data_IF_617389022004
#
_entry.id   IF_617389022004
#
_cell.length_a   1.000
_cell.length_b   1.000
_cell.length_c   1.000
_cell.angle_alpha   90.00
_cell.angle_beta   90.00
_cell.angle_gamma   90.00
#
_symmetry.space_group_name_H-M   'P 1'
#
loop_
_entity.id
_entity.type
_entity.pdbx_description
1 polymer ?
#
# COMPACT_ATOMS: atom_id res chain seq x y z
N UNK A 1 -0.27 5.72 33.73
CA UNK A 1 0.08 6.83 33.09
C UNK A 1 0.68 8.25 33.30
N UNK A 2 1.39 8.89 33.09
CA UNK A 2 2.56 9.76 33.43
C UNK A 2 1.35 10.98 33.94
N UNK A 3 0.28 11.15 33.38
CA UNK A 3 -0.57 12.74 33.97
C UNK A 3 -1.45 11.87 34.71
N UNK A 4 -1.87 10.77 35.03
CA UNK A 4 -2.72 9.90 36.38
C UNK A 4 -1.62 10.13 37.42
N UNK A 5 -0.56 9.60 37.35
CA UNK A 5 0.47 9.91 38.37
C UNK A 5 0.22 11.06 39.23
N UNK A 6 0.94 12.17 38.12
CA UNK A 6 0.89 13.67 38.96
C UNK A 6 -0.10 14.30 39.73
N UNK A 7 -1.56 13.93 38.74
CA UNK A 7 -2.97 14.02 39.16
C UNK A 7 -3.22 13.69 40.56
N UNK A 8 -2.52 12.17 41.34
CA UNK A 8 -3.03 12.04 41.96
C UNK A 8 -2.14 12.03 43.17
N UNK A 9 -0.92 13.29 43.43
CA UNK A 9 -0.38 13.74 44.16
C UNK A 9 -1.17 14.84 44.53
N UNK A 10 -2.09 15.47 44.31
CA UNK A 10 -2.85 17.17 44.51
C UNK A 10 -4.42 16.28 44.61
N UNK A 11 -4.77 15.52 43.67
CA UNK A 11 -6.42 15.65 43.73
C UNK A 11 -6.58 13.91 43.68
N UNK A 12 -8.05 14.23 44.00
CA UNK A 12 -8.51 12.98 44.13
C UNK A 12 -10.49 12.88 43.87
N UNK A 13 -11.34 11.99 42.93
CA UNK A 13 -12.10 12.21 42.56
C UNK A 13 -13.23 11.34 42.13
N UNK A 14 -14.08 10.60 42.20
CA UNK A 14 -14.30 9.32 41.45
C UNK A 14 -14.03 9.08 39.76
N UNK A 15 -14.03 8.26 39.48
CA UNK A 15 -13.43 7.85 38.29
C UNK A 15 -12.23 8.97 37.88
N UNK A 16 -11.59 9.08 38.04
CA UNK A 16 -10.40 10.23 38.53
C UNK A 16 -9.75 9.64 37.19
N UNK A 17 -9.37 8.15 37.45
CA UNK A 17 -8.37 7.27 36.33
C UNK A 17 -9.18 7.50 34.79
N UNK A 18 -10.80 7.14 34.52
CA UNK A 18 -11.01 7.13 33.46
C UNK A 18 -11.40 8.55 32.89
N UNK A 19 -11.38 9.49 33.67
CA UNK A 19 -11.15 11.48 33.51
C UNK A 19 -10.02 11.82 32.61
N UNK A 20 -9.03 11.62 33.11
CA UNK A 20 -7.97 11.53 32.80
C UNK A 20 -7.16 10.68 31.63
N UNK A 21 -7.68 9.59 31.66
CA UNK A 21 -7.48 8.94 29.92
C UNK A 21 -8.47 9.19 28.72
N UNK A 22 -9.77 9.89 29.64
CA UNK A 22 -10.52 10.32 28.12
C UNK A 22 -10.23 11.70 28.07
N UNK A 23 -9.16 12.38 28.66
CA UNK A 23 -8.69 13.84 28.11
C UNK A 23 -7.53 13.43 27.28
N UNK A 24 -6.76 12.33 28.03
CA UNK A 24 -5.74 12.18 27.06
C UNK A 24 -6.09 11.57 25.79
N UNK A 25 -7.31 10.99 25.56
CA UNK A 25 -7.67 10.51 24.17
C UNK A 25 -7.92 11.40 23.37
N UNK A 26 -9.17 12.45 23.63
CA UNK A 26 -9.39 13.87 23.06
C UNK A 26 -8.25 14.44 22.86
N UNK A 27 -7.37 15.07 23.85
CA UNK A 27 -6.51 15.56 23.50
C UNK A 27 -5.96 15.65 21.88
N UNK A 28 -6.10 16.79 21.16
CA UNK A 28 -5.54 16.70 20.09
C UNK A 28 -4.12 16.96 20.35
N UNK A 29 -3.31 17.96 20.48
CA UNK A 29 -1.92 18.14 20.34
C UNK A 29 -1.25 16.30 20.83
N UNK A 30 -1.61 15.90 21.21
CA UNK A 30 -1.44 14.15 21.90
C UNK A 30 -1.56 13.28 20.42
N UNK A 31 -2.92 13.71 19.98
CA UNK A 31 -3.50 13.04 19.32
C UNK A 31 -2.59 13.49 17.40
N UNK A 32 -2.27 14.42 17.48
CA UNK A 32 -1.69 14.86 16.34
C UNK A 32 0.24 14.63 16.74
N UNK A 33 0.57 14.25 17.64
CA UNK A 33 1.97 13.73 17.78
C UNK A 33 1.52 12.12 17.67
N UNK A 34 1.14 11.17 18.61
CA UNK A 34 1.32 10.20 19.12
C UNK A 34 0.79 9.21 17.88
N UNK A 35 -0.44 9.75 17.56
CA UNK A 35 -1.65 9.04 16.98
C UNK A 35 -2.28 8.13 17.56
N UNK A 36 -3.02 7.36 16.86
CA UNK A 36 -3.58 6.31 17.29
C UNK A 36 -2.83 4.85 17.44
N UNK A 37 -3.23 4.32 19.01
CA UNK A 37 -2.42 3.36 19.67
C UNK A 37 -2.50 2.24 18.19
N UNK A 38 -3.49 1.93 17.84
CA UNK A 38 -3.25 1.20 16.83
C UNK A 38 -3.93 1.55 15.33
N UNK A 39 -2.89 0.61 14.54
CA UNK A 39 -2.77 0.82 12.83
C UNK A 39 -3.94 0.65 12.40
N UNK A 40 -4.36 1.07 11.73
CA UNK A 40 -5.79 0.57 10.70
C UNK A 40 -5.14 -0.19 9.56
N UNK A 41 -5.24 -1.58 9.36
CA UNK A 41 -4.71 -2.59 8.12
C UNK A 41 -5.90 -2.96 7.83
N UNK A 42 -5.89 -2.32 6.34
CA UNK A 42 -7.01 -2.83 5.28
C UNK A 42 -6.53 -3.58 4.46
N UNK A 43 -7.89 -4.42 3.78
CA UNK A 43 -7.32 -5.66 3.10
C UNK A 43 -6.78 -5.87 2.11
N UNK A 44 -6.04 -6.53 1.61
CA UNK A 44 -5.05 -6.70 -0.04
C UNK A 44 -5.80 -6.92 -0.95
N UNK A 45 -6.02 -5.80 -1.76
CA UNK A 45 -7.36 -5.75 -3.05
C UNK A 45 -5.95 -6.40 -4.24
N UNK A 46 -6.90 -7.57 -4.87
CA UNK A 46 -6.10 -8.14 -5.98
C UNK A 46 -6.31 -6.92 -7.49
N UNK A 47 -5.47 -7.15 -8.35
CA UNK A 47 -5.64 -6.48 -9.34
C UNK A 47 -5.24 -7.76 -10.03
N UNK A 48 -6.38 -7.75 -11.10
CA UNK A 48 -6.37 -8.68 -12.19
C UNK A 48 -5.70 -8.02 -13.75
N UNK A 49 -4.65 -8.66 -13.98
CA UNK A 49 -3.79 -8.23 -15.33
C UNK A 49 -4.31 -9.51 -16.29
N UNK A 50 -5.15 -9.64 -17.19
CA UNK A 50 -5.47 -10.30 -18.46
C UNK A 50 -4.21 -10.61 -19.66
N UNK A 51 -4.01 -9.34 -19.78
CA UNK A 51 -2.79 -9.35 -21.18
C UNK A 51 -1.86 -8.14 -20.74
N UNK A 52 -0.50 -8.63 -21.44
CA UNK A 52 0.66 -7.51 -21.07
C UNK A 52 -0.25 -6.11 -22.20
N UNK A 53 0.79 -5.24 -21.10
CA UNK A 53 0.25 -3.65 -21.70
C UNK A 53 -1.22 -3.01 -21.48
N UNK A 54 -1.74 -4.06 -21.02
CA UNK A 54 -3.32 -3.27 -20.29
C UNK A 54 -2.76 -2.30 -19.06
N UNK A 55 -2.44 -3.10 -18.45
CA UNK A 55 -1.64 -1.94 -16.83
C UNK A 55 -0.28 -1.62 -17.38
N UNK A 56 0.63 -1.15 -17.54
CA UNK A 56 1.96 -0.32 -17.06
C UNK A 56 2.05 0.82 -16.03
N UNK A 57 2.89 0.69 -15.10
CA UNK A 57 3.22 1.12 -13.35
C UNK A 57 4.56 1.34 -13.65
N UNK A 58 4.59 3.04 -13.32
CA UNK A 58 6.24 3.73 -13.79
C UNK A 58 6.56 3.94 -12.32
N UNK A 59 7.46 4.18 -11.89
CA UNK A 59 8.21 4.28 -10.31
C UNK A 59 9.38 5.15 -10.71
N UNK A 60 9.64 6.40 -9.93
CA UNK A 60 11.45 6.42 -10.21
C UNK A 60 12.07 6.10 -9.17
N UNK A 61 12.89 4.91 -9.81
CA UNK A 61 14.55 4.47 -9.17
C UNK A 61 15.71 4.88 -9.13
N UNK A 62 16.09 5.48 -7.95
CA UNK A 62 17.54 5.85 -8.18
C UNK A 62 18.42 6.06 -7.02
N UNK A 63 19.24 6.53 -6.61
CA UNK A 63 20.73 5.82 -7.72
C UNK A 63 20.91 4.18 -7.61
N UNK A 64 21.26 4.18 -8.65
CA UNK A 64 21.35 2.45 -8.54
C UNK A 64 22.53 2.18 -9.79
N UNK A 65 23.91 1.10 -8.75
CA UNK A 65 24.59 0.37 -9.60
C UNK A 65 24.05 -0.11 -10.81
N UNK A 66 24.44 -0.51 -12.07
CA UNK A 66 23.65 -0.89 -12.98
C UNK A 66 23.66 -2.80 -13.00
N UNK A 67 22.85 -3.24 -12.41
CA UNK A 67 22.65 -4.74 -12.67
C UNK A 67 21.24 -4.73 -13.20
N UNK A 68 21.28 -5.65 -14.32
CA UNK A 68 20.22 -5.63 -15.19
C UNK A 68 18.94 -7.29 -15.33
N UNK A 69 17.75 -6.58 -14.58
CA UNK A 69 17.12 -7.52 -13.85
C UNK A 69 16.01 -8.19 -15.44
N UNK A 70 16.01 -7.79 -16.40
CA UNK A 70 15.59 -8.39 -17.38
C UNK A 70 15.52 -9.67 -17.87
N UNK A 71 16.88 -10.25 -17.62
CA UNK A 71 17.06 -11.70 -17.69
C UNK A 71 17.04 -12.89 -16.40
N UNK A 72 16.68 -12.00 -15.26
CA UNK A 72 16.47 -12.60 -14.24
C UNK A 72 15.00 -13.62 -14.06
N UNK A 73 15.10 -14.64 -13.78
CA UNK A 73 13.78 -15.70 -13.59
C UNK A 73 13.13 -14.78 -12.49
N UNK A 74 11.94 -14.70 -12.62
CA UNK A 74 11.01 -14.26 -11.35
C UNK A 74 10.71 -15.28 -10.58
N UNK A 75 10.84 -15.66 -9.26
CA UNK A 75 10.28 -16.30 -8.09
C UNK A 75 9.30 -17.36 -8.57
N UNK A 76 8.18 -16.57 -8.56
CA UNK A 76 6.90 -17.18 -8.70
C UNK A 76 6.54 -17.90 -10.08
N UNK A 77 6.99 -16.69 -11.23
CA UNK A 77 6.32 -17.90 -12.57
C UNK A 77 8.04 -18.76 -13.05
N UNK A 78 9.10 -18.43 -12.62
CA UNK A 78 9.91 -19.15 -12.83
C UNK A 78 10.43 -19.10 -14.21
N UNK A 79 9.97 -18.09 -15.11
CA UNK A 79 10.07 -17.54 -16.13
C UNK A 79 10.82 -15.83 -16.05
N UNK A 80 11.41 -15.76 -16.92
CA UNK A 80 12.18 -14.37 -17.39
C UNK A 80 10.81 -13.52 -17.78
N UNK A 81 11.04 -11.96 -17.35
CA UNK A 81 10.45 -10.74 -18.02
C UNK A 81 10.20 -10.68 -19.28
N UNK A 82 11.38 -11.28 -20.07
CA UNK A 82 11.91 -11.11 -21.19
C UNK A 82 10.93 -12.38 -22.64
N UNK A 83 10.96 -13.78 -21.79
CA UNK A 83 10.04 -14.50 -22.01
C UNK A 83 9.00 -14.42 -22.30
N UNK A 84 8.63 -14.24 -20.77
CA UNK A 84 7.29 -13.50 -20.83
C UNK A 84 6.76 -12.15 -22.01
N UNK A 85 7.64 -11.11 -22.60
CA UNK A 85 7.23 -10.67 -23.16
C UNK A 85 7.22 -10.96 -24.53
N UNK A 86 8.67 -11.19 -25.21
CA UNK A 86 8.91 -11.72 -26.24
C UNK A 86 8.83 -12.83 -26.79
N UNK A 87 8.28 -14.00 -25.85
CA UNK A 87 8.24 -15.54 -26.41
C UNK A 87 9.57 -16.04 -25.98
N UNK A 88 10.86 -15.41 -25.95
CA UNK A 88 12.26 -16.22 -25.86
C UNK A 88 13.09 -15.18 -24.86
N UNK A 89 14.17 -16.24 -24.69
CA UNK A 89 15.34 -15.59 -24.10
C UNK A 89 16.18 -14.42 -24.93
N UNK A 90 16.56 -13.82 -24.02
CA UNK A 90 17.47 -12.56 -24.59
C UNK A 90 18.58 -12.77 -25.17
N UNK A 91 19.55 -12.39 -25.77
CA UNK A 91 20.68 -13.09 -26.67
C UNK A 91 21.75 -12.12 -25.24
N UNK A 92 22.24 -12.97 -24.75
CA UNK A 92 23.75 -12.28 -23.87
C UNK A 92 24.78 -12.21 -24.90
N UNK A 93 25.89 -11.26 -24.73
CA UNK A 93 26.88 -11.01 -25.79
C UNK A 93 27.87 -12.08 -25.70
N UNK A 94 27.58 -12.98 -25.49
CA UNK A 94 28.07 -14.43 -25.13
C UNK A 94 27.66 -14.82 -26.33
N UNK A 95 26.18 -15.12 -26.34
CA UNK A 95 25.33 -16.01 -27.09
C UNK A 95 25.64 -14.84 -28.81
N UNK A 96 25.73 -13.97 -29.02
CA UNK A 96 26.36 -13.57 -29.91
C UNK A 96 27.48 -14.06 -30.59
N UNK A 97 28.65 -13.92 -29.63
CA UNK A 97 29.73 -14.23 -29.91
C UNK A 97 30.35 -15.48 -30.39
N UNK A 98 29.41 -16.63 -29.25
CA UNK A 98 29.65 -18.18 -29.74
C UNK A 98 28.31 -18.43 -30.77
N UNK A 99 28.01 -17.53 -30.94
CA UNK A 99 26.35 -18.76 -31.64
C UNK A 99 25.95 -18.85 -31.00
N UNK A 100 24.51 -19.15 -30.99
CA UNK A 100 23.61 -20.34 -30.05
C UNK A 100 23.17 -21.01 -31.55
N UNK A 101 22.73 -22.37 -31.34
CA UNK A 101 22.24 -23.37 -32.47
C UNK A 101 20.87 -22.88 -32.80
N UNK A 102 20.52 -22.54 -33.83
CA UNK A 102 19.12 -22.11 -34.63
C UNK A 102 18.28 -22.77 -34.47
N UNK A 103 16.97 -22.46 -33.72
CA UNK A 103 15.91 -22.93 -34.24
C UNK A 103 14.98 -22.36 -35.85
N UNK A 104 16.09 -22.50 -36.73
CA UNK A 104 15.52 -21.91 -37.83
C UNK A 104 14.32 -22.98 -38.34
N UNK A 105 13.31 -22.09 -38.01
CA UNK A 105 11.80 -22.43 -38.85
C UNK A 105 11.87 -22.67 -40.25
N UNK A 106 11.50 -23.87 -40.61
CA UNK A 106 11.42 -23.89 -42.48
C UNK A 106 10.43 -22.47 -42.95
N UNK A 107 9.98 -21.90 -42.26
CA UNK A 107 9.22 -21.05 -42.96
C UNK A 107 8.34 -20.00 -41.85
N UNK A 108 9.14 -18.35 -42.73
CA UNK A 108 8.25 -17.14 -41.88
C UNK A 108 6.70 -17.69 -40.94
N UNK A 109 5.95 -17.99 -41.91
CA UNK A 109 4.26 -18.33 -41.35
C UNK A 109 4.25 -19.83 -40.42
N UNK A 110 5.65 -20.39 -40.15
CA UNK A 110 5.70 -21.85 -39.03
C UNK A 110 6.54 -21.09 -37.87
N UNK A 111 7.09 -19.89 -38.07
CA UNK A 111 7.72 -19.51 -36.95
C UNK A 111 6.59 -18.44 -36.40
N UNK A 112 5.85 -17.60 -36.77
CA UNK A 112 4.73 -17.20 -36.44
C UNK A 112 4.02 -17.33 -35.46
N UNK A 113 3.77 -19.01 -36.15
CA UNK A 113 2.71 -19.97 -35.27
C UNK A 113 3.22 -20.35 -33.77
N UNK A 114 4.42 -21.11 -34.15
CA UNK A 114 4.90 -21.58 -33.48
C UNK A 114 5.33 -20.44 -32.06
N UNK A 115 5.54 -18.99 -32.50
CA UNK A 115 6.24 -18.04 -31.67
C UNK A 115 4.40 -17.99 -30.82
N UNK A 116 3.72 -17.98 -31.65
CA UNK A 116 1.84 -17.63 -30.83
C UNK A 116 1.96 -18.40 -29.91
N UNK A 117 1.94 -19.87 -30.35
CA UNK A 117 1.50 -21.16 -29.34
C UNK A 117 2.89 -21.27 -28.32
N UNK A 118 3.64 -20.31 -28.44
CA UNK A 118 4.39 -20.50 -27.51
C UNK A 118 4.38 -19.34 -26.17
N UNK A 119 3.79 -18.18 -26.91
CA UNK A 119 3.47 -17.01 -25.68
C UNK A 119 2.14 -17.51 -25.18
N UNK A 120 1.46 -18.02 -26.20
CA UNK A 120 0.12 -18.64 -25.39
C UNK A 120 0.39 -19.40 -24.24
N UNK A 121 1.14 -20.59 -23.99
CA UNK A 121 1.88 -21.41 -23.22
C UNK A 121 1.90 -20.93 -21.95
N UNK A 122 3.22 -19.77 -22.03
CA UNK A 122 4.23 -18.93 -21.19
C UNK A 122 2.87 -18.22 -20.42
N UNK A 123 2.03 -17.17 -21.38
CA UNK A 123 1.09 -16.85 -20.50
C UNK A 123 0.50 -17.36 -20.18
N UNK A 124 -0.48 -18.65 -20.27
CA UNK A 124 -1.65 -19.14 -19.56
C UNK A 124 -0.54 -19.95 -17.98
N UNK A 125 1.34 -20.21 -18.28
CA UNK A 125 1.64 -20.90 -17.02
C UNK A 125 1.78 -19.88 -16.28
N UNK A 126 2.31 -18.76 -16.69
CA UNK A 126 2.70 -17.69 -15.69
C UNK A 126 1.22 -17.14 -14.71
N UNK A 127 0.31 -16.91 -15.62
CA UNK A 127 -0.99 -16.61 -15.28
C UNK A 127 -1.52 -17.31 -13.96
N UNK A 128 -1.52 -18.97 -14.46
CA UNK A 128 -1.83 -19.57 -13.01
C UNK A 128 -1.02 -19.53 -11.92
N UNK A 129 0.15 -19.49 -12.15
CA UNK A 129 1.41 -19.63 -10.70
C UNK A 129 0.93 -18.22 -10.27
N UNK A 130 1.25 -17.25 -10.92
CA UNK A 130 0.80 -15.73 -10.14
C UNK A 130 -0.80 -15.67 -9.45
N UNK A 131 -1.38 -16.93 -10.17
CA UNK A 131 -2.78 -16.21 -9.41
C UNK A 131 -2.96 -17.37 -8.38
N UNK A 132 -2.14 -18.21 -8.01
CA UNK A 132 -1.58 -18.85 -7.07
C UNK A 132 -1.24 -18.33 -5.83
N UNK A 133 -0.04 -17.46 -6.34
CA UNK A 133 0.71 -17.08 -5.41
C UNK A 133 0.35 -15.97 -5.39
N UNK A 134 -0.40 -14.88 -5.46
CA UNK A 134 -1.57 -13.68 -5.27
C UNK A 134 -2.77 -14.63 -4.59
N UNK A 135 -3.08 -15.56 -4.19
CA UNK A 135 -4.24 -15.76 -3.29
C UNK A 135 -3.53 -16.21 -1.91
N UNK A 136 -2.08 -17.07 -2.22
CA UNK A 136 -1.16 -16.90 -0.84
C UNK A 136 -1.05 -16.17 0.13
N UNK A 137 -0.65 -15.09 -0.72
CA UNK A 137 0.28 -13.63 -0.27
C UNK A 137 -1.21 -12.85 0.45
N UNK A 138 -2.13 -12.99 -0.64
CA UNK A 138 -3.47 -12.15 0.00
C UNK A 138 -4.14 -13.22 1.31
N UNK A 139 -4.32 -14.10 1.43
CA UNK A 139 -4.50 -15.05 2.88
C UNK A 139 -3.77 -15.20 3.70
N UNK A 140 -2.27 -14.62 3.59
CA UNK A 140 -1.42 -14.45 4.76
C UNK A 140 -1.22 -13.05 5.26
N UNK A 141 -1.80 -12.34 3.93
CA UNK A 141 -1.62 -10.66 4.13
C UNK A 141 -3.29 -10.03 5.06
N UNK A 142 -4.15 -11.00 4.67
CA UNK A 142 -5.36 -10.11 4.95
C UNK A 142 -5.81 -11.11 6.77
N UNK A 143 -4.93 -11.99 6.83
CA UNK A 143 -4.99 -13.08 8.13
C UNK A 143 -4.40 -11.47 9.58
N UNK A 144 -3.51 -11.11 8.98
CA UNK A 144 -3.33 -9.27 9.81
C UNK A 144 -4.18 -8.36 9.76
N UNK A 145 -5.21 -8.49 8.99
CA UNK A 145 -5.86 -6.97 8.39
C UNK A 145 -6.57 -6.61 9.79
N UNK A 146 -6.83 -5.51 9.74
CA UNK A 146 -7.85 -5.14 11.10
C UNK A 146 -9.11 -4.76 10.56
N UNK A 147 -10.50 -5.64 11.22
CA UNK A 147 -11.95 -5.09 10.85
C UNK A 147 -12.47 -3.99 11.27
N UNK A 148 -11.57 -2.77 11.13
CA UNK A 148 -11.99 -1.65 11.47
C UNK A 148 -12.29 -0.56 10.11
N UNK A 149 -13.73 -0.60 9.84
CA UNK A 149 -14.37 0.24 9.42
C UNK A 149 -14.97 1.54 9.44
N UNK A 150 -14.80 2.99 8.85
CA UNK A 150 -15.40 4.20 8.96
C UNK A 150 -16.71 4.27 7.98
N UNK A 151 -17.84 4.82 8.91
CA UNK A 151 -18.92 5.29 8.55
C UNK A 151 -18.98 6.88 8.13
N UNK A 152 -20.19 6.94 6.79
CA UNK A 152 -20.21 8.37 6.93
C UNK A 152 -20.36 9.26 7.87
N UNK A 153 -19.90 10.70 8.30
CA UNK A 153 -19.65 11.15 9.66
C UNK A 153 -19.05 10.78 10.40
N UNK A 154 -18.20 9.77 10.98
CA UNK A 154 -17.18 9.43 11.33
C UNK A 154 -15.91 10.87 11.69
N UNK A 155 -15.33 10.83 12.59
CA UNK A 155 -14.18 11.88 12.53
C UNK A 155 -12.72 10.48 12.56
N UNK A 156 -11.43 11.15 12.12
CA UNK A 156 -10.57 10.32 11.62
C UNK A 156 -9.19 11.72 11.66
N UNK A 157 -8.93 10.92 12.11
CA UNK A 157 -6.97 11.66 11.85
C UNK A 157 -6.46 10.65 10.67
N UNK A 158 -5.86 11.47 9.65
CA UNK A 158 -4.87 11.41 8.43
C UNK A 158 -3.69 11.65 8.61
N UNK A 159 -2.95 10.47 8.39
CA UNK A 159 -1.54 10.00 8.69
C UNK A 159 -1.10 10.81 7.26
N UNK A 160 -0.04 11.93 7.11
CA UNK A 160 0.94 12.53 6.60
C UNK A 160 2.51 12.73 7.33
N UNK A 161 3.57 11.81 6.60
CA UNK A 161 4.76 12.05 6.91
C UNK A 161 5.18 12.94 6.40
N UNK A 162 5.12 14.41 6.21
CA UNK A 162 5.79 15.32 5.37
C UNK A 162 7.01 16.11 6.17
N UNK A 163 8.11 15.46 5.41
CA UNK A 163 9.43 15.49 6.28
C UNK A 163 10.06 17.11 5.54
N UNK A 164 9.77 17.55 6.74
CA UNK A 164 10.11 19.47 6.79
C UNK A 164 11.84 19.34 6.78
N UNK A 165 12.51 20.40 5.75
CA UNK A 165 13.98 20.47 6.02
C UNK A 165 14.29 21.00 7.36
N UNK A 166 15.48 20.93 7.96
CA UNK A 166 15.71 21.71 8.91
C UNK A 166 14.68 21.17 10.26
N UNK A 167 14.06 20.39 10.43
CA UNK A 167 13.15 19.46 11.86
C UNK A 167 13.69 18.26 11.54
N UNK A 168 13.58 17.59 13.09
CA UNK A 168 14.05 16.05 13.02
C UNK A 168 12.46 15.55 12.59
N UNK A 169 12.29 14.83 11.99
CA UNK A 169 11.90 13.36 11.69
C UNK A 169 10.79 13.29 12.80
N UNK A 170 11.59 12.99 13.86
CA UNK A 170 11.30 12.58 15.35
C UNK A 170 10.12 13.58 16.02
N UNK A 171 10.50 14.68 15.83
CA UNK A 171 9.81 15.63 16.03
C UNK A 171 8.46 16.75 15.34
N UNK A 172 8.06 15.84 14.22
CA UNK A 172 7.26 16.25 13.11
C UNK A 172 6.09 15.70 13.67
N UNK A 173 5.02 15.89 13.79
CA UNK A 173 3.71 15.94 13.76
C UNK A 173 2.87 15.04 12.60
N UNK A 174 3.13 13.94 12.43
CA UNK A 174 2.53 13.24 11.08
C UNK A 174 0.91 13.04 11.00
N UNK A 175 0.29 13.52 12.23
CA UNK A 175 -1.21 12.95 12.27
C UNK A 175 -1.86 14.77 12.07
N UNK A 176 -2.55 14.44 10.84
CA UNK A 176 -3.32 15.49 11.02
C UNK A 176 -4.92 15.65 11.07
N UNK A 177 -5.53 16.40 11.70
CA UNK A 177 -7.20 16.32 11.75
C UNK A 177 -7.97 17.22 12.71
N UNK A 178 -8.78 16.88 13.02
CA UNK A 178 -9.96 16.15 12.99
C UNK A 178 -10.35 16.55 11.38
N UNK A 179 -10.70 15.42 10.46
CA UNK A 179 -11.08 15.25 9.34
C UNK A 179 -12.62 14.36 9.24
N UNK A 180 -13.56 14.93 8.71
CA UNK A 180 -14.82 13.92 8.32
C UNK A 180 -14.87 12.94 7.50
N UNK A 181 -15.71 11.20 7.48
CA UNK A 181 -15.36 11.35 6.21
C UNK A 181 -16.47 11.30 5.66
N UNK A 182 -16.68 11.42 4.50
CA UNK A 182 -17.69 12.00 3.60
C UNK A 182 -18.40 10.64 2.69
N UNK A 183 -17.56 10.04 2.39
CA UNK A 183 -17.91 9.08 1.51
C UNK A 183 -17.00 7.76 1.51
N UNK A 184 -17.85 6.52 1.74
CA UNK A 184 -16.90 5.12 1.37
C UNK A 184 -16.98 5.25 0.18
N UNK A 185 -15.78 4.79 -0.32
CA UNK A 185 -15.42 4.77 -2.00
C UNK A 185 -15.51 2.93 -2.11
N UNK A 186 -14.82 2.72 -1.25
CA UNK A 186 -14.02 1.00 -1.76
C UNK A 186 -14.06 0.75 0.14
N UNK A 187 -13.90 -0.69 0.04
CA UNK A 187 -13.73 -1.19 1.30
C UNK A 187 -12.49 -0.33 2.48
N UNK A 188 -11.24 -0.31 0.98
CA UNK A 188 -10.19 0.38 1.40
C UNK A 188 -9.49 1.98 1.27
N UNK A 189 -10.17 2.17 0.54
CA UNK A 189 -10.74 3.81 0.30
C UNK A 189 -11.84 4.96 0.54
N UNK A 190 -11.37 5.83 1.38
CA UNK A 190 -12.24 6.89 1.72
C UNK A 190 -12.21 7.91 1.16
N UNK A 191 -13.37 8.71 0.82
CA UNK A 191 -13.16 10.10 0.38
C UNK A 191 -13.57 11.03 1.85
N UNK A 192 -12.52 11.67 2.46
CA UNK A 192 -12.65 12.50 3.77
C UNK A 192 -12.28 14.01 3.59
N UNK A 193 -12.71 14.84 4.62
CA UNK A 193 -13.10 16.48 4.03
C UNK A 193 -12.82 16.85 5.65
N UNK A 194 -11.89 18.33 5.61
CA UNK A 194 -11.74 18.76 6.93
C UNK A 194 -12.65 19.45 7.70
N UNK A 195 -13.69 20.36 5.95
CA UNK A 195 -14.25 21.58 6.84
C UNK A 195 -15.76 21.51 5.50
N UNK A 196 -16.80 21.80 4.87
CA UNK A 196 -17.65 21.89 4.51
C UNK A 196 -17.18 22.46 3.00
N UNK A 197 -16.17 23.72 3.25
CA UNK A 197 -15.49 24.44 1.89
C UNK A 197 -14.42 23.35 1.77
N UNK A 198 -13.54 23.05 2.19
CA UNK A 198 -12.57 22.32 1.85
C UNK A 198 -12.77 20.95 1.25
N UNK A 199 -11.08 21.33 0.18
CA UNK A 199 -11.86 20.25 -0.82
C UNK A 199 -11.47 18.45 -0.69
N UNK A 200 -12.27 17.50 -0.69
CA UNK A 200 -11.89 16.65 -0.42
C UNK A 200 -10.90 15.44 -1.05
N UNK A 201 -10.50 14.89 -0.05
CA UNK A 201 -9.64 14.15 -0.17
C UNK A 201 -9.54 12.40 -0.71
N UNK A 202 -9.18 11.87 -1.46
CA UNK A 202 -9.28 10.41 -1.47
C UNK A 202 -7.92 9.31 -1.03
N UNK A 203 -8.26 8.60 0.25
CA UNK A 203 -6.98 8.31 1.28
C UNK A 203 -7.31 6.63 1.13
N UNK A 204 -6.64 5.97 1.24
CA UNK A 204 -6.38 4.44 1.47
C UNK A 204 -6.68 4.17 3.05
N UNK A 205 -6.85 3.61 3.71
CA UNK A 205 -7.71 3.10 5.03
C UNK A 205 -6.33 3.21 6.13
N UNK A 206 -5.29 2.33 5.85
CA UNK A 206 -3.79 2.68 6.27
C UNK A 206 -3.25 3.27 6.49
N UNK A 207 -3.87 5.16 6.03
CA UNK A 207 -3.43 6.19 6.41
C UNK A 207 -4.49 6.83 7.66
N UNK A 208 -5.74 6.31 7.51
CA UNK A 208 -6.75 6.68 8.54
C UNK A 208 -6.68 5.97 10.00
N UNK A 209 -7.61 6.72 11.00
CA UNK A 209 -7.35 6.46 12.23
C UNK A 209 -8.62 6.79 12.79
N UNK A 210 -9.26 6.58 13.83
CA UNK A 210 -10.30 7.02 14.88
C UNK A 210 -9.92 7.93 15.27
N UNK A 211 -10.61 9.20 15.46
CA UNK A 211 -10.20 10.69 16.15
C UNK A 211 -11.50 10.25 16.60
N UNK A 212 -11.15 10.36 18.09
CA UNK A 212 -12.19 11.19 19.51
C UNK A 212 -12.19 12.55 19.65
N UNK A 213 -12.64 13.20 19.03
CA UNK A 213 -12.76 14.57 19.59
C UNK A 213 -13.79 15.02 20.05
N UNK A 214 -14.45 15.23 21.17
CA UNK A 214 -15.21 16.51 21.70
C UNK A 214 -14.97 17.68 21.28
N UNK A 215 -15.87 18.12 21.03
CA UNK A 215 -16.29 19.37 21.05
C UNK A 215 -16.41 20.67 21.91
N UNK A 216 -14.64 20.73 22.27
CA UNK A 216 -14.60 21.42 23.31
C UNK A 216 -14.34 22.64 23.36
N UNK A 217 -15.26 23.20 21.91
CA UNK A 217 -15.13 24.50 21.74
C UNK A 217 -16.22 25.07 22.19
N UNK A 218 -17.35 24.82 22.73
CA UNK A 218 -18.67 25.71 22.77
C UNK A 218 -18.21 25.99 24.75
N UNK A 219 -18.01 27.22 24.41
CA UNK A 219 -17.96 28.05 25.73
C UNK A 219 -17.45 29.17 25.34
#
# INVERSE_FOLDING_TARGET
MKTLSKTRERFYWDRLRADVENWCRECHACGAQKGPRTRTKGRLQRYNVGAPFERMVLDILGPFCSNNKRSAEHEVTGLTPAEMLFGRTLRFPCDILFGRPSETPSSPNEYMKNLEARLESVHAFGRERIKLASERMKTRYDSRATHHHFKEGDLVWMYKPKRRRGLSPKLQQNWEGPYTVVKKLNDVVYRIQRSPNAKPKVIHINQLAPCRASDHNSI
#
